data_IF_654686526417
#
_entry.id   IF_654686526417
#
_cell.length_a   1.000
_cell.length_b   1.000
_cell.length_c   1.000
_cell.angle_alpha   90.00
_cell.angle_beta   90.00
_cell.angle_gamma   90.00
#
_symmetry.space_group_name_H-M   'P 1'
#
loop_
_entity.id
_entity.type
_entity.pdbx_description
1 polymer ?
#
# COMPACT_ATOMS: atom_id res chain seq x y z
N UNK A 1 6.42 3.17 -9.32
CA UNK A 1 5.66 2.97 -10.13
C UNK A 1 4.92 2.23 -9.19
N UNK A 2 3.09 2.24 -10.08
CA UNK A 2 2.30 1.30 -8.91
C UNK A 2 1.19 1.20 -9.95
N UNK A 3 0.73 0.18 -9.71
CA UNK A 3 0.10 -1.04 -10.90
C UNK A 3 -0.87 -1.46 -9.71
N UNK A 4 -2.42 -1.23 -11.08
CA UNK A 4 -3.31 -2.73 -10.69
C UNK A 4 -3.31 -3.36 -11.66
N UNK A 5 -3.47 -4.78 -10.82
CA UNK A 5 -2.83 -6.08 -12.11
C UNK A 5 -4.30 -7.21 -11.45
N UNK A 6 -4.86 -7.82 -12.27
CA UNK A 6 -6.22 -8.47 -12.42
C UNK A 6 -5.15 -9.94 -12.52
N UNK A 7 -5.55 -10.48 -10.79
CA UNK A 7 -5.21 -12.12 -10.92
C UNK A 7 -6.32 -12.97 -10.69
N UNK A 8 -6.23 -14.22 -11.40
CA UNK A 8 -7.30 -15.10 -10.74
C UNK A 8 -6.32 -15.98 -9.85
N UNK A 9 -7.58 -16.80 -8.62
CA UNK A 9 -7.27 -17.83 -8.05
C UNK A 9 -8.93 -18.39 -7.70
N UNK A 10 -8.77 -19.44 -7.90
CA UNK A 10 -9.90 -20.16 -7.16
C UNK A 10 -11.18 -20.34 -8.43
N UNK A 11 -10.88 -19.42 -9.63
CA UNK A 11 -12.11 -18.99 -10.58
C UNK A 11 -12.56 -17.68 -10.17
N UNK A 12 -11.78 -17.09 -8.96
CA UNK A 12 -12.45 -15.77 -9.08
C UNK A 12 -11.04 -14.65 -9.87
N UNK A 13 -11.41 -13.98 -10.25
CA UNK A 13 -10.69 -12.43 -10.55
C UNK A 13 -10.54 -11.37 -9.56
N UNK A 14 -9.11 -11.28 -8.46
CA UNK A 14 -9.10 -10.49 -7.65
C UNK A 14 -8.33 -9.30 -8.23
N UNK A 15 -8.23 -8.27 -7.87
CA UNK A 15 -7.52 -6.86 -7.93
C UNK A 15 -6.41 -6.42 -6.97
N UNK A 16 -5.14 -6.91 -7.48
CA UNK A 16 -3.93 -6.89 -7.02
C UNK A 16 -3.59 -4.87 -6.95
N UNK A 17 -3.54 -4.24 -5.88
CA UNK A 17 -3.21 -2.68 -5.65
C UNK A 17 -1.47 -3.49 -5.48
N UNK A 18 -0.64 -2.98 -6.30
CA UNK A 18 0.92 -3.28 -5.92
C UNK A 18 1.05 -1.19 -6.08
N UNK A 19 1.97 -1.33 -4.43
CA UNK A 19 2.10 0.19 -4.38
C UNK A 19 3.34 -0.06 -4.55
N UNK A 20 4.37 0.86 -5.63
CA UNK A 20 5.58 1.21 -5.52
C UNK A 20 6.05 2.29 -4.45
N UNK A 21 5.35 3.31 -4.05
CA UNK A 21 5.96 4.01 -3.51
C UNK A 21 6.19 3.93 -1.63
N UNK A 22 7.56 3.23 -1.79
CA UNK A 22 7.74 3.05 -0.32
C UNK A 22 8.86 3.92 0.43
N UNK A 23 8.90 3.67 1.55
CA UNK A 23 9.56 4.04 2.81
C UNK A 23 9.86 5.52 2.72
N UNK A 24 9.57 6.62 3.06
CA UNK A 24 9.97 7.91 3.44
C UNK A 24 10.42 8.28 5.15
N UNK A 25 11.23 9.46 5.26
CA UNK A 25 11.86 9.69 6.75
C UNK A 25 11.85 11.28 6.92
N UNK A 26 12.23 11.66 8.11
CA UNK A 26 12.37 13.06 8.41
C UNK A 26 13.44 13.68 7.28
N UNK A 27 13.99 13.14 6.73
CA UNK A 27 15.34 13.40 5.73
C UNK A 27 14.82 13.77 4.64
N UNK A 28 13.21 13.04 4.11
CA UNK A 28 13.34 13.20 3.14
C UNK A 28 12.90 14.78 2.16
N UNK A 29 13.15 15.06 1.20
CA UNK A 29 12.85 16.22 0.98
C UNK A 29 10.98 16.35 1.21
N UNK A 30 11.02 17.95 1.28
CA UNK A 30 9.70 18.54 1.79
C UNK A 30 8.48 18.55 0.31
N UNK A 31 9.21 18.82 -1.25
CA UNK A 31 8.34 18.18 -1.99
C UNK A 31 7.74 16.89 -2.45
N UNK A 32 9.07 16.31 -2.23
CA UNK A 32 9.02 14.49 -2.27
C UNK A 32 7.99 13.75 -0.91
N UNK A 33 7.59 14.34 0.20
CA UNK A 33 7.01 14.23 1.11
C UNK A 33 5.46 14.40 0.08
N UNK A 34 5.31 15.91 -0.23
CA UNK A 34 3.65 16.12 -0.47
C UNK A 34 3.35 15.30 -2.13
N UNK A 35 4.39 15.15 -3.22
CA UNK A 35 4.54 14.30 -3.90
C UNK A 35 3.90 12.53 -3.58
N UNK A 36 4.33 12.41 -2.69
CA UNK A 36 4.34 11.41 -2.08
C UNK A 36 3.12 10.90 -1.72
N UNK A 37 2.48 11.96 -0.46
CA UNK A 37 0.72 12.30 0.16
C UNK A 37 -0.12 12.52 -1.25
N UNK A 38 0.47 13.49 -2.61
CA UNK A 38 -1.03 13.26 -3.85
C UNK A 38 -0.93 12.33 -4.11
N UNK A 39 0.23 11.08 -4.43
CA UNK A 39 0.38 9.91 -5.24
C UNK A 39 -0.44 9.18 -4.39
N UNK A 40 -0.49 8.46 -2.80
CA UNK A 40 -1.09 7.68 -2.38
C UNK A 40 -1.99 7.85 -2.16
N UNK A 41 -2.90 9.21 -2.24
CA UNK A 41 -4.71 9.66 -2.37
C UNK A 41 -5.19 9.26 -3.66
N UNK A 42 -4.06 9.38 -5.01
CA UNK A 42 -4.53 9.37 -6.38
C UNK A 42 -4.81 7.53 -6.49
N UNK A 43 -3.95 6.73 -5.58
CA UNK A 43 -3.68 5.79 -5.83
C UNK A 43 -4.75 5.06 -4.99
N UNK A 44 -5.09 5.62 -3.77
CA UNK A 44 -6.14 5.05 -3.38
C UNK A 44 -7.27 4.93 -3.97
N UNK A 45 -7.63 6.35 -4.31
CA UNK A 45 -9.23 6.13 -5.22
C UNK A 45 -8.89 4.92 -6.65
N UNK A 46 -7.66 4.95 -7.15
CA UNK A 46 -7.38 3.94 -8.70
C UNK A 46 -8.17 3.07 -7.61
N UNK A 47 -6.96 2.06 -6.86
CA UNK A 47 -7.47 0.79 -6.36
C UNK A 47 -9.27 0.79 -5.87
N UNK A 48 -9.04 1.92 -4.91
CA UNK A 48 -11.14 1.69 -4.34
C UNK A 48 -11.75 1.79 -6.03
N UNK A 49 -11.57 2.33 -6.90
CA UNK A 49 -12.38 2.33 -8.39
C UNK A 49 -12.46 0.48 -8.74
N UNK A 50 -11.23 -0.33 -8.71
CA UNK A 50 -10.92 -0.99 -9.25
C UNK A 50 -11.50 -2.63 -8.25
N UNK A 51 -11.76 -1.98 -7.35
CA UNK A 51 -12.65 -3.56 -5.80
C UNK A 51 -11.34 -3.95 -5.69
N UNK A 52 -9.76 -3.17 -5.68
CA UNK A 52 -8.78 -3.92 -5.11
C UNK A 52 -8.85 -4.54 -3.86
N UNK A 53 -8.79 -5.98 -3.75
CA UNK A 53 -9.07 -6.45 -2.32
C UNK A 53 -7.36 -7.05 -2.13
N UNK A 54 -6.43 -7.23 -2.84
CA UNK A 54 -5.29 -7.68 -2.94
C UNK A 54 -4.25 -6.74 -2.86
N UNK A 55 -3.50 -6.70 -1.67
CA UNK A 55 -2.28 -5.01 -1.19
C UNK A 55 -0.51 -6.17 -1.38
N UNK A 56 -0.02 -5.71 -2.49
CA UNK A 56 1.14 -5.68 -2.71
C UNK A 56 2.21 -4.92 -2.81
N UNK A 57 3.09 -4.82 -2.61
CA UNK A 57 4.26 -3.27 -2.55
C UNK A 57 5.32 -3.95 -2.79
N UNK A 58 6.47 -2.98 -3.55
CA UNK A 58 7.61 -2.84 -4.31
C UNK A 58 8.99 -3.77 -2.67
N UNK A 59 8.49 -3.59 -1.71
CA UNK A 59 8.56 -4.28 -0.61
C UNK A 59 7.72 -5.47 0.54
N UNK A 60 8.32 -6.55 0.21
CA UNK A 60 7.86 -7.87 1.10
C UNK A 60 7.25 -7.59 2.41
N UNK A 61 8.08 -6.58 3.38
CA UNK A 61 7.76 -6.33 4.93
C UNK A 61 6.66 -5.79 4.61
N UNK A 62 6.14 -4.57 4.37
CA UNK A 62 5.08 -3.53 4.22
C UNK A 62 3.48 -4.69 3.90
N UNK A 63 3.49 -5.57 3.56
CA UNK A 63 2.28 -6.05 3.02
C UNK A 63 2.41 -7.86 3.87
N UNK A 64 3.21 -8.45 4.72
CA UNK A 64 3.60 -9.28 5.53
C UNK A 64 3.94 -10.29 4.45
N UNK A 65 4.69 -10.31 3.76
CA UNK A 65 5.07 -11.69 2.85
C UNK A 65 5.69 -12.80 2.85
N UNK A 66 6.15 -12.47 3.96
CA UNK A 66 6.79 -14.14 4.45
C UNK A 66 5.65 -15.12 5.55
N UNK A 67 4.79 -14.21 6.21
CA UNK A 67 3.14 -15.06 6.91
C UNK A 67 2.56 -15.52 5.78
N UNK A 68 2.38 -14.77 5.20
CA UNK A 68 1.13 -15.05 4.14
C UNK A 68 1.52 -15.88 2.98
N UNK A 69 2.93 -16.47 2.71
CA UNK A 69 3.52 -16.95 2.04
C UNK A 69 3.71 -18.37 2.93
N UNK A 70 3.62 -18.79 3.88
CA UNK A 70 3.72 -19.16 5.46
C UNK A 70 2.24 -20.19 5.37
N UNK A 71 1.65 -19.51 5.40
CA UNK A 71 0.22 -19.39 5.38
C UNK A 71 -0.24 -20.38 4.80
N UNK A 72 -0.08 -19.65 2.82
CA UNK A 72 -0.77 -20.88 2.24
C UNK A 72 0.10 -22.01 1.85
N UNK A 73 1.37 -22.25 1.71
CA UNK A 73 1.99 -23.07 2.15
C UNK A 73 1.72 -23.95 3.27
N UNK A 74 1.54 -23.53 4.17
CA UNK A 74 0.39 -24.88 4.97
C UNK A 74 -0.63 -25.29 5.13
N UNK A 75 -1.69 -24.74 4.50
CA UNK A 75 -2.82 -24.97 4.09
C UNK A 75 -3.24 -24.41 2.43
N UNK A 76 -2.84 -25.12 1.80
CA UNK A 76 -2.96 -24.96 0.13
C UNK A 76 -3.84 -24.95 -0.70
N UNK A 77 -4.72 -26.01 -0.17
CA UNK A 77 -6.33 -26.08 -0.25
C UNK A 77 -7.31 -24.89 -0.01
N UNK A 78 -6.80 -24.33 1.40
CA UNK A 78 -7.74 -23.19 1.90
C UNK A 78 -7.45 -21.95 1.17
N UNK A 79 -8.11 -21.00 2.04
CA UNK A 79 -7.89 -19.73 1.60
C UNK A 79 -6.86 -18.90 1.25
N UNK A 80 -6.57 -18.16 0.34
CA UNK A 80 -5.22 -17.66 -0.30
C UNK A 80 -5.13 -16.30 0.59
N UNK A 81 -4.25 -16.13 1.64
CA UNK A 81 -4.09 -15.37 2.45
C UNK A 81 -3.41 -14.03 1.98
N UNK A 82 -3.30 -13.91 0.53
CA UNK A 82 -3.29 -12.40 0.10
C UNK A 82 -4.53 -11.50 -0.35
N UNK A 83 -5.52 -12.40 0.07
CA UNK A 83 -6.93 -11.59 -0.50
C UNK A 83 -7.71 -11.10 0.91
N UNK A 84 -7.65 -10.21 0.37
CA UNK A 84 -7.95 -9.13 1.42
C UNK A 84 -9.38 -8.79 2.01
N UNK A 85 -10.18 -7.61 3.17
CA UNK A 85 -10.44 -7.13 2.51
C UNK A 85 -10.47 -5.76 2.31
N UNK A 86 -11.52 -4.90 1.18
CA UNK A 86 -10.91 -3.57 -0.08
C UNK A 86 -10.50 -2.67 1.11
N UNK A 87 -10.98 -2.23 2.35
CA UNK A 87 -10.60 -1.65 3.33
C UNK A 87 -9.42 -1.97 3.97
N UNK A 88 -8.61 -3.10 3.60
CA UNK A 88 -7.11 -3.28 4.45
C UNK A 88 -6.34 -2.59 3.28
N UNK A 89 -6.82 -2.48 1.95
CA UNK A 89 -5.83 -2.14 1.01
C UNK A 89 -6.01 -0.74 1.24
N UNK A 90 -7.30 0.15 1.49
CA UNK A 90 -7.56 1.48 1.26
C UNK A 90 -6.51 2.19 2.80
N UNK A 91 -6.87 1.46 3.49
CA UNK A 91 -5.88 1.72 4.97
C UNK A 91 -4.62 1.97 4.98
N UNK A 92 -4.12 0.96 4.59
CA UNK A 92 -2.67 0.48 3.86
C UNK A 92 -2.22 2.32 2.80
N UNK A 93 -2.79 2.65 1.70
CA UNK A 93 -2.81 3.72 1.64
C UNK A 93 -2.46 4.72 1.83
N UNK A 94 -3.78 4.48 3.17
CA UNK A 94 -4.03 5.93 3.98
C UNK A 94 -2.81 5.89 5.17
N UNK A 95 -1.96 4.95 5.89
CA UNK A 95 -1.25 4.79 5.92
C UNK A 95 0.26 5.64 5.34
N UNK A 96 0.66 4.81 4.16
CA UNK A 96 1.63 6.19 3.18
C UNK A 96 1.33 7.71 3.43
N UNK A 97 -0.30 7.87 2.91
CA UNK A 97 -0.87 9.61 3.09
C UNK A 97 -0.23 10.43 4.44
N UNK A 98 -0.64 9.88 5.13
CA UNK A 98 -0.70 10.42 6.66
C UNK A 98 0.43 10.43 6.85
N UNK A 99 1.80 9.39 6.83
CA UNK A 99 2.71 9.61 7.36
C UNK A 99 3.79 10.40 6.82
N UNK A 100 3.21 10.73 5.43
CA UNK A 100 3.79 11.45 4.56
C UNK A 100 3.70 13.27 4.88
N UNK A 101 2.10 13.40 5.22
CA UNK A 101 1.51 14.40 5.44
C UNK A 101 1.94 15.06 7.06
N UNK A 102 2.04 13.76 8.20
CA UNK A 102 2.66 14.28 9.30
C UNK A 102 4.80 14.70 9.43
N UNK A 103 5.32 13.63 8.26
CA UNK A 103 6.72 14.18 8.36
C UNK A 103 6.91 15.75 7.50
N UNK A 104 6.19 16.27 6.47
CA UNK A 104 5.70 17.43 6.15
C UNK A 104 5.75 18.20 6.98
N UNK A 105 4.73 18.30 7.64
CA UNK A 105 4.25 18.98 9.05
C UNK A 105 5.56 19.26 10.07
N UNK A 106 5.83 18.30 10.58
CA UNK A 106 6.90 18.11 11.37
C UNK A 106 7.95 18.76 10.68
N UNK A 107 8.73 18.85 9.47
CA UNK A 107 9.54 19.81 8.91
C UNK A 107 8.95 21.22 8.90
N UNK A 108 7.64 21.40 8.58
CA UNK A 108 7.67 22.84 8.58
C UNK A 108 7.50 23.69 9.73
N UNK A 109 7.40 22.51 11.10
CA UNK A 109 7.10 23.21 12.24
C UNK A 109 8.75 23.96 12.73
N UNK A 110 9.70 22.46 12.20
CA UNK A 110 11.24 22.57 12.58
C UNK A 110 12.09 24.49 11.57
N UNK A 111 11.25 24.77 10.38
CA UNK A 111 11.87 26.16 9.69
C UNK A 111 11.01 27.22 10.54
N UNK A 112 10.11 26.75 11.44
CA UNK A 112 9.36 28.55 12.12
C UNK A 112 9.88 28.46 13.72
N UNK A 113 10.64 27.90 14.09
CA UNK A 113 11.56 28.12 14.75
C UNK A 113 13.10 28.37 14.29
#
# INVERSE_FOLDING_TARGET
MSLIIPARDKGATHMAAFWGGTAISRTSPYDNLVAYSSSARRFEDVAAKAGADVLLSNHGRYFDLEKRLGANRANPAGPNAFILAPARVRNYLQVADHCAQAIALAQNAAKGK
#
